data_IF_143583470687
#
_entry.id   IF_143583470687
#
_cell.length_a   1.000
_cell.length_b   1.000
_cell.length_c   1.000
_cell.angle_alpha   90.00
_cell.angle_beta   90.00
_cell.angle_gamma   90.00
#
_symmetry.space_group_name_H-M   'P 1'
#
loop_
_entity.id
_entity.type
_entity.pdbx_description
1 polymer ?
#
# COMPACT_ATOMS: atom_id res chain seq x y z
N UNK A 1 -34.91 10.33 1.71
CA UNK A 1 -34.18 11.08 2.72
C UNK A 1 -32.39 10.59 2.65
N UNK A 2 -31.47 11.41 3.24
CA UNK A 2 -30.03 10.83 2.67
C UNK A 2 -29.75 10.00 3.90
N UNK A 3 -28.66 8.94 3.57
CA UNK A 3 -28.66 8.22 4.49
C UNK A 3 -27.89 8.47 5.80
N UNK A 4 -28.07 7.80 7.04
CA UNK A 4 -27.19 8.67 8.39
C UNK A 4 -25.92 8.54 8.21
N UNK A 5 -24.93 7.57 7.41
CA UNK A 5 -23.91 7.51 7.58
C UNK A 5 -23.12 8.37 6.53
N UNK A 6 -24.12 9.04 5.55
CA UNK A 6 -23.81 10.28 4.75
C UNK A 6 -24.04 11.36 5.49
N UNK A 7 -24.79 12.03 6.70
CA UNK A 7 -25.23 12.82 7.35
C UNK A 7 -23.89 13.15 8.40
N UNK A 8 -23.86 11.62 8.98
CA UNK A 8 -22.95 11.03 10.12
C UNK A 8 -21.12 11.70 9.92
N UNK A 9 -20.91 11.34 8.39
CA UNK A 9 -19.69 11.53 7.95
C UNK A 9 -19.10 13.16 7.28
N UNK A 10 -20.13 13.91 6.63
CA UNK A 10 -20.30 14.90 6.87
C UNK A 10 -20.25 15.83 8.09
N UNK A 11 -20.83 15.61 9.22
CA UNK A 11 -20.53 16.35 10.45
C UNK A 11 -19.46 15.94 11.24
N UNK A 12 -18.71 14.67 11.03
CA UNK A 12 -16.99 14.18 11.05
C UNK A 12 -16.12 14.60 10.13
N UNK A 13 -16.34 15.55 9.03
CA UNK A 13 -15.16 16.09 8.29
C UNK A 13 -14.39 17.21 8.85
N UNK A 14 -14.81 17.98 9.98
CA UNK A 14 -13.78 19.34 10.34
C UNK A 14 -12.91 18.36 11.09
N UNK A 15 -13.30 17.60 11.90
CA UNK A 15 -12.47 16.53 12.48
C UNK A 15 -11.65 15.98 12.10
N UNK A 16 -12.03 14.67 10.61
CA UNK A 16 -11.07 14.23 9.97
C UNK A 16 -10.13 15.95 9.38
N UNK A 17 -10.38 16.40 8.91
CA UNK A 17 -9.21 17.64 8.58
C UNK A 17 -8.68 18.01 9.04
N UNK A 18 -8.57 18.26 10.75
CA UNK A 18 -7.97 18.71 12.19
C UNK A 18 -7.09 17.44 12.09
N UNK A 19 -7.16 16.34 12.11
CA UNK A 19 -6.44 14.92 12.52
C UNK A 19 -5.73 14.75 11.02
N UNK A 20 -5.90 14.67 9.68
CA UNK A 20 -5.09 15.23 8.27
C UNK A 20 -4.11 15.80 8.71
N UNK A 21 -4.26 17.31 8.70
CA UNK A 21 -3.10 18.14 9.38
C UNK A 21 -2.34 17.64 10.19
N UNK A 22 -2.58 16.97 11.51
CA UNK A 22 -1.86 16.48 12.08
C UNK A 22 -1.02 15.81 11.55
N UNK A 23 -0.97 14.76 10.94
CA UNK A 23 -0.46 13.70 10.23
C UNK A 23 0.24 14.09 9.08
N UNK A 24 -0.19 15.54 8.59
CA UNK A 24 1.25 15.44 7.12
C UNK A 24 1.98 16.54 8.10
N UNK A 25 2.00 17.28 8.92
CA UNK A 25 2.68 18.22 9.49
C UNK A 25 3.57 17.53 10.46
N UNK A 26 3.67 15.74 10.39
CA UNK A 26 5.12 15.27 11.02
C UNK A 26 5.77 14.53 9.30
N UNK A 27 6.05 15.24 8.89
CA UNK A 27 7.16 14.13 7.66
C UNK A 27 7.97 12.97 8.48
N UNK A 28 7.52 11.80 7.56
CA UNK A 28 7.23 10.63 7.58
C UNK A 28 7.88 9.50 6.52
N UNK A 29 9.34 10.08 6.13
CA UNK A 29 10.08 9.37 5.14
C UNK A 29 10.20 7.99 5.97
N UNK A 30 10.21 7.12 4.96
CA UNK A 30 10.00 5.28 5.47
C UNK A 30 11.18 5.10 5.24
N UNK A 31 12.15 5.53 5.18
CA UNK A 31 13.91 5.34 4.91
C UNK A 31 14.65 6.20 6.60
N UNK A 32 13.55 7.24 7.10
CA UNK A 32 13.98 7.48 8.55
C UNK A 32 13.27 7.21 9.78
N UNK A 33 13.60 6.11 10.08
CA UNK A 33 13.15 5.31 11.50
C UNK A 33 12.26 5.90 12.35
N UNK A 34 13.46 7.05 12.73
CA UNK A 34 13.33 7.84 14.10
C UNK A 34 11.77 9.36 13.62
N UNK A 35 11.69 9.54 11.81
CA UNK A 35 10.78 10.02 11.63
C UNK A 35 9.22 9.30 11.15
N UNK A 36 9.42 8.01 10.96
CA UNK A 36 8.53 6.76 10.90
C UNK A 36 7.83 6.59 12.37
N UNK A 37 9.20 6.57 13.68
CA UNK A 37 8.57 6.73 15.21
C UNK A 37 7.77 7.39 15.52
N UNK A 38 8.05 9.36 15.15
CA UNK A 38 7.30 9.91 15.29
C UNK A 38 5.93 10.12 14.71
N UNK A 39 5.54 9.69 13.85
CA UNK A 39 4.55 9.72 12.74
C UNK A 39 3.82 8.52 13.34
N UNK A 40 4.31 7.38 13.68
CA UNK A 40 3.41 6.43 14.64
C UNK A 40 2.91 6.84 16.34
N UNK A 41 3.72 8.27 16.51
CA UNK A 41 3.48 8.56 17.99
C UNK A 41 2.15 9.10 17.67
N UNK A 42 2.05 10.12 16.65
CA UNK A 42 0.71 11.01 16.32
C UNK A 42 -0.50 10.33 15.99
N UNK A 43 0.04 9.24 15.11
CA UNK A 43 -0.93 8.46 14.42
C UNK A 43 -1.77 7.99 15.80
N UNK A 44 -1.25 7.12 17.00
CA UNK A 44 -1.50 6.88 17.64
C UNK A 44 -2.30 7.66 18.52
N UNK A 45 -1.88 8.63 18.75
CA UNK A 45 -2.60 9.56 20.07
C UNK A 45 -4.00 10.17 19.09
N UNK A 46 -4.29 10.30 17.71
CA UNK A 46 -5.30 10.72 17.30
C UNK A 46 -6.24 8.97 17.51
N UNK A 47 -5.88 7.86 16.58
CA UNK A 47 -6.44 6.93 17.43
C UNK A 47 -7.24 6.72 18.57
N UNK A 48 -6.14 6.94 19.50
CA UNK A 48 -6.53 6.54 20.90
C UNK A 48 -7.80 7.70 21.63
N UNK A 49 -7.28 8.74 20.82
CA UNK A 49 -8.79 10.04 20.70
C UNK A 49 -10.19 9.58 20.19
N UNK A 50 -9.74 9.01 18.67
CA UNK A 50 -11.06 8.74 18.12
C UNK A 50 -11.62 7.36 18.95
N UNK A 51 -10.97 6.60 18.42
CA UNK A 51 -11.76 5.14 19.24
C UNK A 51 -11.49 5.12 20.41
N UNK A 52 -10.72 5.72 21.18
CA UNK A 52 -11.20 5.35 22.62
C UNK A 52 -10.20 4.80 23.71
N UNK A 53 -8.98 3.54 22.60
CA UNK A 53 -8.15 3.55 23.17
C UNK A 53 -6.72 2.90 22.54
N UNK A 54 -6.05 3.32 23.59
CA UNK A 54 -4.13 3.66 22.25
C UNK A 54 -4.05 1.61 21.78
N UNK A 55 -3.98 2.26 20.11
CA UNK A 55 -2.73 0.61 19.40
C UNK A 55 -1.85 -0.03 20.54
N UNK A 56 -2.13 -1.75 19.75
CA UNK A 56 -0.42 -2.24 20.16
C UNK A 56 0.68 -1.46 19.15
N UNK A 57 1.61 -1.07 19.59
CA UNK A 57 2.85 -1.12 19.23
C UNK A 57 3.80 -2.06 18.70
N UNK A 58 3.95 -2.14 17.76
CA UNK A 58 5.29 -3.66 17.03
C UNK A 58 5.99 -2.98 16.37
N UNK A 59 7.37 -3.75 16.69
CA UNK A 59 8.38 -2.80 16.48
C UNK A 59 9.24 -3.98 15.65
N UNK A 60 9.21 -3.69 14.08
CA UNK A 60 10.11 -4.85 13.60
C UNK A 60 11.20 -3.88 13.24
N UNK A 61 12.58 -4.72 13.25
CA UNK A 61 13.94 -3.78 12.75
C UNK A 61 13.65 -2.47 12.69
N UNK A 62 13.05 -2.09 13.91
CA UNK A 62 12.79 -0.50 14.13
C UNK A 62 12.23 0.31 13.29
N UNK A 63 11.76 -0.42 12.58
CA UNK A 63 10.44 -0.08 11.97
C UNK A 63 8.98 0.03 12.75
N UNK A 64 8.32 0.79 12.72
CA UNK A 64 6.83 0.74 13.99
C UNK A 64 6.15 0.94 13.67
N UNK A 65 4.93 -0.34 13.76
CA UNK A 65 3.83 -0.42 12.96
C UNK A 65 2.13 0.18 14.13
N UNK A 66 1.51 0.09 14.04
CA UNK A 66 0.27 -0.02 14.89
C UNK A 66 -1.05 -0.54 14.29
N UNK A 67 -1.57 -1.46 15.60
CA UNK A 67 -2.84 -2.13 15.40
C UNK A 67 -3.83 -1.86 16.52
N UNK A 68 -4.56 -1.90 15.95
CA UNK A 68 -6.15 -2.14 16.68
C UNK A 68 -7.14 -3.09 16.55
N UNK A 69 -7.49 -3.78 17.61
CA UNK A 69 -8.09 -5.10 17.47
C UNK A 69 -9.21 -4.36 18.18
N UNK A 70 -10.58 -4.06 17.61
CA UNK A 70 -11.99 -4.17 17.92
C UNK A 70 -12.88 -5.33 17.66
N UNK A 71 -13.90 -5.36 18.92
CA UNK A 71 -14.27 -7.01 19.36
C UNK A 71 -13.47 -8.02 19.44
N UNK A 72 -14.00 -9.59 19.56
CA UNK A 72 -13.48 -10.57 20.09
C UNK A 72 -12.91 -10.89 19.28
N UNK A 73 -11.19 -11.40 19.40
CA UNK A 73 -10.62 -12.37 18.12
C UNK A 73 -10.84 -13.93 18.61
N UNK A 74 -11.67 -14.07 19.45
CA UNK A 74 -11.52 -15.77 20.23
C UNK A 74 -12.76 -16.18 19.65
N UNK A 75 -14.03 -15.51 19.08
CA UNK A 75 -14.94 -15.71 18.36
C UNK A 75 -15.02 -16.49 17.28
N UNK A 76 -15.54 -17.22 16.43
CA UNK A 76 -15.87 -17.74 15.22
C UNK A 76 -16.79 -16.61 14.51
N UNK A 77 -16.65 -15.55 14.51
CA UNK A 77 -17.41 -14.32 14.37
C UNK A 77 -16.52 -13.52 12.93
N UNK A 78 -17.31 -12.91 12.10
CA UNK A 78 -16.64 -12.49 10.90
C UNK A 78 -15.67 -11.12 11.38
N UNK A 79 -13.93 -11.04 11.03
CA UNK A 79 -13.85 -10.22 10.80
C UNK A 79 -13.15 -9.62 9.41
N UNK A 80 -13.02 -8.43 9.65
CA UNK A 80 -12.00 -7.64 8.18
C UNK A 80 -10.92 -6.71 9.24
N UNK A 81 -10.25 -6.72 8.02
CA UNK A 81 -9.32 -6.44 8.12
C UNK A 81 -8.96 -4.76 7.57
N UNK A 82 -8.72 -3.95 7.79
CA UNK A 82 -8.71 -2.43 7.63
C UNK A 82 -6.91 -2.09 7.53
N UNK A 83 -6.33 -2.04 5.97
CA UNK A 83 -4.97 -1.90 5.73
C UNK A 83 -4.34 0.01 5.37
N UNK A 84 -3.65 -0.08 6.24
CA UNK A 84 -3.30 1.70 5.94
C UNK A 84 -1.77 1.79 6.33
N UNK A 85 -1.20 2.84 5.56
CA UNK A 85 0.19 3.34 6.09
C UNK A 85 0.55 4.45 6.44
N UNK A 86 1.07 4.73 7.30
CA UNK A 86 2.16 6.29 7.87
C UNK A 86 3.16 6.55 7.35
N UNK A 87 4.34 5.82 6.54
CA UNK A 87 4.89 6.43 6.31
C UNK A 87 4.87 7.51 4.73
N UNK A 88 5.38 8.06 4.21
CA UNK A 88 5.71 8.12 2.72
C UNK A 88 7.01 8.39 2.02
N UNK A 89 7.08 8.49 0.88
CA UNK A 89 7.96 8.73 -0.13
C UNK A 89 8.63 10.32 0.57
N UNK A 90 7.86 10.91 0.50
CA UNK A 90 8.43 12.33 0.54
C UNK A 90 9.60 12.80 1.81
N UNK A 91 10.84 13.62 1.17
CA UNK A 91 12.06 13.33 2.38
C UNK A 91 11.66 14.19 3.60
N UNK A 92 12.55 14.65 4.63
CA UNK A 92 12.42 16.00 5.53
C UNK A 92 12.50 16.99 4.85
N UNK A 93 11.97 18.15 5.38
CA UNK A 93 11.92 19.70 4.64
C UNK A 93 10.73 19.71 3.55
N UNK A 94 10.29 18.63 3.08
CA UNK A 94 9.26 18.81 2.62
C UNK A 94 8.12 20.30 2.65
N UNK A 95 7.27 20.24 3.92
CA UNK A 95 6.62 20.86 4.39
C UNK A 95 6.69 22.55 3.71
N UNK A 96 8.37 22.66 3.63
CA UNK A 96 8.63 23.79 3.36
C UNK A 96 8.51 24.56 1.87
N UNK A 97 8.59 23.65 0.67
CA UNK A 97 7.99 23.60 -0.72
C UNK A 97 6.55 23.34 -0.85
N UNK A 98 6.23 22.23 0.08
CA UNK A 98 4.65 21.75 -0.14
C UNK A 98 4.27 21.59 1.25
N UNK A 99 3.29 23.11 1.49
CA UNK A 99 2.89 23.26 2.65
C UNK A 99 1.53 22.76 2.50
N UNK A 100 1.48 22.22 3.88
CA UNK A 100 -0.74 21.87 4.38
C UNK A 100 -1.24 22.89 3.88
N UNK A 101 -2.37 22.81 3.17
CA UNK A 101 -3.33 23.79 2.47
C UNK A 101 -4.48 23.03 2.32
N UNK A 102 -5.61 23.88 2.69
CA UNK A 102 -6.95 24.13 1.70
C UNK A 102 -6.93 25.07 1.44
N UNK A 103 -7.33 25.06 -0.30
CA UNK A 103 -7.80 26.08 -0.83
C UNK A 103 -9.00 25.34 -1.69
N UNK A 104 -10.04 26.14 -2.15
CA UNK A 104 -10.96 25.69 -2.96
C UNK A 104 -11.34 24.52 -3.06
N UNK A 105 -11.76 23.54 -2.09
CA UNK A 105 -12.21 22.16 -1.66
C UNK A 105 -10.89 21.27 -2.26
N UNK A 106 -9.81 21.88 -1.93
CA UNK A 106 -8.77 21.26 -2.70
C UNK A 106 -7.35 21.04 -1.36
N UNK A 107 -7.04 19.89 -1.12
CA UNK A 107 -6.20 19.45 0.03
C UNK A 107 -4.92 19.40 -0.60
N UNK A 108 -3.74 19.78 -0.16
CA UNK A 108 -2.49 19.52 -0.69
C UNK A 108 -1.58 19.86 0.52
N UNK A 109 -0.44 18.55 0.58
CA UNK A 109 0.65 18.27 1.62
C UNK A 109 0.96 17.09 1.69
N UNK A 110 2.47 17.04 1.87
CA UNK A 110 3.23 15.92 1.89
C UNK A 110 2.14 14.66 2.52
N UNK A 111 2.21 13.35 1.00
CA UNK A 111 1.25 12.23 1.39
C UNK A 111 -0.13 12.43 1.77
N UNK A 112 -0.61 13.60 1.44
CA UNK A 112 -2.15 14.07 1.56
C UNK A 112 -3.06 12.74 0.76
N UNK A 113 -2.59 12.49 -0.57
CA UNK A 113 -3.31 11.10 -1.10
C UNK A 113 -2.75 10.16 -0.72
N UNK A 114 -1.25 9.35 -1.03
CA UNK A 114 -0.96 8.48 -0.73
C UNK A 114 0.32 8.20 0.74
N UNK A 115 -1.04 7.65 1.96
CA UNK A 115 -1.91 7.64 1.75
C UNK A 115 -2.98 8.46 3.31
N UNK A 116 -2.25 9.06 3.79
CA UNK A 116 -2.62 9.59 5.21
C UNK A 116 -4.35 10.07 5.07
N UNK A 117 -4.78 10.46 4.11
CA UNK A 117 -6.28 10.43 4.24
C UNK A 117 -6.94 9.21 4.46
N UNK A 118 -6.52 8.50 3.35
CA UNK A 118 -7.40 7.22 3.66
C UNK A 118 -7.50 6.27 5.46
N UNK A 119 -6.05 6.83 5.73
CA UNK A 119 -5.61 5.94 7.10
C UNK A 119 -7.09 7.20 7.96
N UNK A 120 -6.85 8.28 7.65
CA UNK A 120 -7.44 9.29 8.79
C UNK A 120 -9.18 8.39 8.73
N UNK A 121 -9.34 8.51 7.30
CA UNK A 121 -11.00 8.03 7.18
C UNK A 121 -11.31 6.50 7.78
N UNK A 122 -10.13 5.77 7.89
CA UNK A 122 -9.84 4.28 8.34
C UNK A 122 -10.62 4.36 10.10
N UNK A 123 -9.59 5.43 10.68
CA UNK A 123 -9.96 6.15 12.06
C UNK A 123 -11.09 6.09 12.20
N UNK A 124 -11.45 7.12 12.07
CA UNK A 124 -13.27 7.76 11.68
C UNK A 124 -14.00 6.49 11.64
N UNK A 125 -13.76 5.83 10.37
CA UNK A 125 -14.62 4.99 10.55
C UNK A 125 -14.92 3.62 11.28
N UNK A 126 -13.60 3.51 12.50
CA UNK A 126 -13.54 2.34 13.19
C UNK A 126 -14.01 3.07 14.48
N UNK A 127 -13.95 4.20 14.69
CA UNK A 127 -14.45 4.80 15.43
C UNK A 127 -16.29 5.05 16.06
N UNK A 128 -16.39 4.93 14.71
CA UNK A 128 -17.99 5.47 14.42
C UNK A 128 -18.46 3.69 14.68
N UNK A 129 -17.73 2.91 14.43
CA UNK A 129 -18.46 1.39 14.69
C UNK A 129 -18.74 0.69 16.16
N UNK A 130 -17.90 1.67 17.30
CA UNK A 130 -17.74 1.57 18.77
C UNK A 130 -17.94 -0.01 18.73
N UNK A 131 -18.64 -0.21 20.23
CA UNK A 131 -18.38 -1.99 20.50
C UNK A 131 -18.76 -2.80 19.02
N UNK A 132 -18.59 -3.94 19.05
CA UNK A 132 -19.08 -5.01 18.40
C UNK A 132 -18.66 -6.25 18.83
N UNK A 133 -19.82 -6.59 19.42
CA UNK A 133 -19.97 -8.03 20.43
C UNK A 133 -19.20 -8.90 19.20
N UNK A 134 -20.62 -9.19 18.43
CA UNK A 134 -20.53 -10.35 17.71
C UNK A 134 -19.88 -10.39 15.94
N UNK A 135 -18.53 -9.54 16.58
CA UNK A 135 -17.89 -9.09 14.83
C UNK A 135 -15.90 -8.84 15.27
N UNK A 136 -15.74 -8.44 14.31
CA UNK A 136 -14.43 -8.53 14.74
C UNK A 136 -13.83 -7.27 13.78
N UNK A 137 -12.62 -5.98 13.94
CA UNK A 137 -12.29 -5.34 13.35
C UNK A 137 -11.06 -5.38 13.64
N UNK A 138 -9.99 -5.04 12.30
CA UNK A 138 -8.50 -5.08 13.17
C UNK A 138 -8.42 -3.59 12.25
N UNK A 139 -7.83 -2.86 12.84
CA UNK A 139 -7.04 -1.88 11.54
C UNK A 139 -5.58 -2.26 11.96
N UNK A 140 -4.92 -2.44 10.72
CA UNK A 140 -3.67 -2.49 11.31
C UNK A 140 -2.84 -1.20 10.12
N UNK A 141 -1.65 -0.35 10.60
CA UNK A 141 -1.01 0.97 9.88
C UNK A 141 0.09 0.10 10.05
N UNK A 142 0.55 0.11 9.09
CA UNK A 142 2.01 -0.21 8.49
C UNK A 142 3.11 1.38 8.33
N UNK A 143 4.26 0.86 8.89
CA UNK A 143 5.29 2.26 8.43
C UNK A 143 6.60 1.89 7.16
N UNK A 144 6.00 0.52 6.53
CA UNK A 144 7.49 0.65 5.67
C UNK A 144 7.18 0.26 4.02
N UNK A 145 5.49 0.76 3.86
CA UNK A 145 4.69 0.43 2.72
C UNK A 145 5.81 0.78 1.49
N UNK A 146 6.06 1.94 1.86
CA UNK A 146 6.92 2.80 0.54
C UNK A 146 7.88 2.04 -0.28
N UNK A 147 8.53 1.06 1.12
CA UNK A 147 9.75 0.38 1.31
C UNK A 147 9.79 -1.15 0.59
N UNK A 148 8.24 -1.17 0.20
CA UNK A 148 7.90 -2.49 -0.33
C UNK A 148 7.73 -3.75 1.03
N UNK A 149 7.27 -3.12 2.27
CA UNK A 149 6.84 -3.97 3.51
C UNK A 149 7.70 -4.82 4.42
N UNK A 150 8.96 -4.69 3.78
CA UNK A 150 9.68 -5.29 4.09
C UNK A 150 9.68 -6.28 5.75
N UNK A 151 9.54 -5.45 6.88
CA UNK A 151 9.10 -5.89 7.91
C UNK A 151 7.89 -6.13 8.26
N UNK A 152 6.58 -5.37 7.79
CA UNK A 152 5.16 -5.25 8.11
C UNK A 152 4.66 -6.67 7.18
N UNK A 153 5.34 -7.04 6.31
CA UNK A 153 4.69 -8.40 5.65
C UNK A 153 4.22 -9.19 6.11
N UNK A 154 4.82 -9.87 7.36
CA UNK A 154 4.59 -11.12 7.63
C UNK A 154 3.20 -11.01 8.84
N UNK A 155 3.15 -9.74 9.80
CA UNK A 155 2.25 -9.25 10.24
C UNK A 155 0.68 -8.61 9.52
N UNK A 156 1.18 -8.52 8.07
CA UNK A 156 -0.11 -8.13 7.40
C UNK A 156 -0.67 -9.61 7.49
N UNK A 157 0.02 -10.69 6.48
CA UNK A 157 -0.36 -11.89 6.41
C UNK A 157 -1.12 -12.45 7.31
N UNK A 158 -0.62 -12.41 8.66
CA UNK A 158 -1.31 -13.25 10.11
C UNK A 158 -1.99 -12.56 10.22
N UNK A 159 -2.51 -10.86 10.06
CA UNK A 159 -3.34 -10.27 10.39
C UNK A 159 -4.90 -10.60 9.16
N UNK A 160 -4.83 -10.90 8.41
CA UNK A 160 -5.20 -11.33 7.06
C UNK A 160 -5.90 -12.15 7.35
N UNK A 161 -5.11 -13.37 7.67
CA UNK A 161 -5.71 -15.21 7.84
C UNK A 161 -7.02 -15.21 8.53
N UNK A 162 -7.90 -15.77 7.65
CA UNK A 162 -9.08 -16.42 8.46
C UNK A 162 -10.06 -14.90 8.37
N UNK A 163 -9.68 -13.33 7.63
CA UNK A 163 -10.47 -12.29 7.77
C UNK A 163 -11.61 -12.87 6.78
N UNK A 164 -12.76 -11.80 6.79
CA UNK A 164 -13.63 -12.54 5.21
C UNK A 164 -13.45 -11.50 4.44
N UNK A 165 -13.07 -10.07 4.60
CA UNK A 165 -12.24 -8.98 3.74
C UNK A 165 -11.10 -8.60 4.24
N UNK A 166 -9.77 -7.97 3.57
CA UNK A 166 -8.93 -6.74 4.10
C UNK A 166 -9.69 -5.81 2.70
N UNK A 167 -9.63 -4.74 3.47
CA UNK A 167 -10.07 -3.12 2.53
C UNK A 167 -8.65 -2.24 2.96
N UNK A 168 -8.42 -2.31 1.92
CA UNK A 168 -6.92 -1.58 1.60
C UNK A 168 -7.20 0.05 1.62
N UNK A 169 -7.02 0.82 2.37
CA UNK A 169 -6.92 2.62 2.62
C UNK A 169 -6.25 3.12 1.80
N UNK A 170 -5.41 2.83 0.53
CA UNK A 170 -5.04 3.17 -0.29
C UNK A 170 -6.07 4.89 -1.03
N UNK A 171 -5.09 5.05 -1.99
CA UNK A 171 -6.23 6.51 -2.97
C UNK A 171 -6.71 5.49 -3.98
N UNK A 172 -7.76 6.11 -4.20
CA UNK A 172 -8.67 5.53 -5.79
C UNK A 172 -8.00 5.80 -6.53
N UNK A 173 -8.18 4.82 -7.70
CA UNK A 173 -8.51 5.70 -9.42
C UNK A 173 -8.80 6.88 -9.65
N UNK A 174 -8.43 7.20 -10.40
CA UNK A 174 -9.27 8.32 -11.27
C UNK A 174 -10.91 8.51 -11.17
N UNK A 175 -11.42 9.40 -10.84
CA UNK A 175 -12.27 9.51 -10.76
C UNK A 175 -13.33 8.95 -9.04
N UNK A 176 -12.23 8.18 -8.52
CA UNK A 176 -12.99 7.27 -7.28
C UNK A 176 -12.94 5.99 -7.28
N UNK A 177 -12.56 5.37 -8.61
CA UNK A 177 -12.24 4.55 -9.02
C UNK A 177 -12.03 3.37 -7.93
N UNK A 178 -12.18 2.22 -7.78
CA UNK A 178 -12.41 1.32 -6.72
C UNK A 178 -11.00 0.26 -8.11
N UNK A 179 -9.81 -0.16 -6.70
CA UNK A 179 -8.65 -1.10 -7.55
C UNK A 179 -8.83 -2.52 -7.00
N UNK A 180 -9.61 -3.39 -8.37
CA UNK A 180 -10.28 -4.83 -8.37
C UNK A 180 -8.79 -5.57 -8.83
N UNK A 181 -7.58 -4.73 -8.83
CA UNK A 181 -6.33 -5.63 -9.65
C UNK A 181 -5.22 -5.09 -9.40
N UNK A 182 -3.84 -5.57 -8.93
CA UNK A 182 -2.81 -4.66 -9.01
C UNK A 182 -1.92 -6.00 -9.40
N UNK A 183 -0.58 -5.32 -10.02
CA UNK A 183 -0.04 -6.27 -10.70
C UNK A 183 1.03 -6.11 -9.77
N UNK A 184 1.60 -7.90 -9.79
CA UNK A 184 2.65 -7.96 -8.64
C UNK A 184 4.09 -7.30 -8.84
N UNK A 185 4.90 -7.78 -8.43
CA UNK A 185 6.39 -7.28 -8.35
C UNK A 185 7.16 -8.10 -8.29
N UNK A 186 8.39 -8.72 -9.08
CA UNK A 186 9.12 -9.15 -8.57
C UNK A 186 10.57 -8.06 -9.38
N UNK A 187 11.53 -8.54 -8.03
CA UNK A 187 12.79 -7.62 -9.16
C UNK A 187 14.43 -8.58 -8.94
N UNK A 188 15.09 -8.47 -9.92
CA UNK A 188 16.41 -9.45 -10.63
C UNK A 188 17.56 -8.71 -10.17
N UNK A 189 18.78 -9.32 -10.14
CA UNK A 189 20.06 -8.47 -10.48
C UNK A 189 20.56 -9.83 -10.62
N UNK A 190 21.06 -9.50 -12.69
CA UNK A 190 22.09 -10.65 -12.83
C UNK A 190 23.64 -10.00 -12.98
N UNK A 191 23.95 -11.33 -12.40
CA UNK A 191 25.44 -11.13 -12.18
C UNK A 191 26.52 -11.69 -13.25
N UNK A 192 27.28 -11.03 -13.79
CA UNK A 192 28.13 -12.00 -15.29
C UNK A 192 29.69 -11.89 -14.73
N UNK A 193 30.18 -13.10 -14.20
CA UNK A 193 31.60 -12.79 -14.51
C UNK A 193 32.29 -13.99 -15.55
N UNK A 194 33.03 -12.64 -15.98
CA UNK A 194 33.71 -13.37 -17.51
C UNK A 194 35.63 -13.23 -17.21
N UNK A 195 36.18 -12.82 -17.59
CA UNK A 195 37.63 -13.05 -17.30
C UNK A 195 38.41 -11.77 -18.14
N UNK A 196 39.22 -11.33 -17.19
CA UNK A 196 39.73 -9.91 -18.02
C UNK A 196 40.97 -10.43 -18.78
N UNK A 197 41.24 -9.52 -19.27
CA UNK A 197 42.20 -9.83 -20.48
C UNK A 197 43.09 -7.90 -20.93
N UNK A 198 44.33 -7.78 -21.74
CA UNK A 198 44.33 -6.92 -22.06
C UNK A 198 43.83 -6.34 -23.20
N UNK A 199 42.84 -5.40 -23.60
CA UNK A 199 42.37 -5.41 -24.89
C UNK A 199 42.95 -4.97 -26.24
N UNK A 200 43.89 -4.78 -26.04
CA UNK A 200 44.93 -4.46 -27.21
C UNK A 200 46.43 -5.76 -27.78
N UNK A 201 46.26 -6.28 -26.32
CA UNK A 201 47.56 -7.59 -26.50
C UNK A 201 46.81 -9.22 -26.72
N UNK A 202 45.59 -9.25 -26.05
CA UNK A 202 45.21 -10.63 -26.21
C UNK A 202 44.15 -10.64 -25.64
N UNK A 203 43.56 -10.18 -26.25
CA UNK A 203 42.03 -9.99 -26.01
C UNK A 203 41.20 -11.48 -26.18
N UNK A 204 41.57 -12.62 -26.98
CA UNK A 204 41.30 -13.81 -27.28
C UNK A 204 40.96 -14.65 -26.15
N UNK A 205 42.41 -13.96 -24.73
CA UNK A 205 42.08 -14.74 -23.61
C UNK A 205 41.26 -14.36 -22.83
N UNK A 206 40.39 -13.37 -22.95
CA UNK A 206 39.38 -12.64 -22.17
C UNK A 206 38.04 -13.35 -22.49
N UNK A 207 37.31 -13.31 -21.35
CA UNK A 207 35.60 -13.43 -21.73
C UNK A 207 35.30 -11.79 -21.54
N UNK A 208 34.51 -11.51 -22.60
CA UNK A 208 33.74 -9.94 -22.09
C UNK A 208 32.44 -10.04 -21.78
N UNK A 209 32.21 -9.54 -20.17
CA UNK A 209 31.02 -9.42 -19.56
C UNK A 209 30.26 -8.47 -20.10
N UNK A 210 30.69 -7.72 -20.63
CA UNK A 210 30.10 -6.38 -21.46
C UNK A 210 29.51 -6.74 -22.87
N UNK A 211 30.19 -7.89 -23.64
CA UNK A 211 29.02 -8.59 -24.70
C UNK A 211 27.99 -9.62 -23.81
N UNK A 212 28.59 -10.17 -23.19
CA UNK A 212 27.22 -11.27 -22.06
C UNK A 212 26.23 -10.40 -21.67
N UNK A 213 26.62 -9.35 -21.03
CA UNK A 213 25.40 -8.15 -20.76
C UNK A 213 24.57 -7.98 -21.43
N UNK A 214 25.35 -7.46 -22.71
CA UNK A 214 24.04 -6.90 -24.10
C UNK A 214 23.61 -7.81 -24.26
N UNK A 215 24.07 -9.17 -24.56
CA UNK A 215 22.81 -10.61 -24.73
C UNK A 215 21.63 -10.79 -24.07
N UNK A 216 22.03 -10.25 -22.30
CA UNK A 216 21.31 -10.94 -21.53
C UNK A 216 20.44 -9.92 -21.33
N UNK A 217 20.54 -8.67 -21.67
CA UNK A 217 19.40 -7.72 -21.69
C UNK A 217 18.80 -8.07 -22.48
N UNK A 218 18.64 -7.88 -23.94
CA UNK A 218 17.90 -8.82 -24.94
C UNK A 218 16.96 -9.81 -24.69
N UNK A 219 17.60 -10.83 -24.08
CA UNK A 219 17.00 -12.30 -24.07
C UNK A 219 16.04 -12.10 -22.79
N UNK A 220 16.27 -10.91 -21.65
CA UNK A 220 14.99 -11.20 -20.65
C UNK A 220 13.99 -9.98 -20.96
N UNK A 221 14.47 -9.22 -21.59
CA UNK A 221 13.10 -8.25 -22.27
C UNK A 221 12.44 -8.65 -23.19
N UNK A 222 12.84 -10.16 -24.03
CA UNK A 222 11.52 -10.77 -24.89
C UNK A 222 10.96 -11.88 -23.74
N UNK A 223 10.85 -11.92 -22.26
CA UNK A 223 9.82 -12.36 -21.33
C UNK A 223 8.67 -11.58 -21.30
N UNK A 224 8.49 -10.42 -21.75
CA UNK A 224 7.38 -9.50 -21.45
C UNK A 224 6.84 -10.28 -22.37
N UNK A 225 5.31 -9.87 -21.98
CA UNK A 225 4.05 -10.48 -22.48
C UNK A 225 2.78 -9.39 -22.72
N UNK A 226 3.08 -8.51 -23.32
CA UNK A 226 1.64 -7.15 -23.15
C UNK A 226 0.76 -7.86 -23.37
N UNK A 227 0.59 -9.22 -24.03
CA UNK A 227 -1.48 -9.76 -23.92
C UNK A 227 -1.67 -10.08 -22.57
N UNK A 228 -0.90 -10.83 -21.62
CA UNK A 228 -0.75 -11.00 -20.90
C UNK A 228 -0.39 -9.60 -19.42
N UNK A 229 0.01 -8.44 -20.05
CA UNK A 229 0.14 -7.47 -19.00
C UNK A 229 1.31 -7.25 -17.96
N UNK A 230 2.32 -8.58 -18.64
CA UNK A 230 3.56 -8.65 -17.97
C UNK A 230 4.59 -7.78 -18.64
N UNK A 231 5.21 -6.81 -17.86
CA UNK A 231 6.38 -6.15 -18.36
C UNK A 231 7.68 -6.63 -17.48
N UNK A 232 8.62 -6.46 -18.38
CA UNK A 232 9.84 -6.96 -18.03
C UNK A 232 11.08 -5.97 -18.45
N UNK A 233 11.35 -4.82 -17.32
CA UNK A 233 11.99 -3.78 -17.79
C UNK A 233 13.51 -3.91 -16.95
N UNK A 234 14.45 -4.05 -18.31
CA UNK A 234 16.01 -3.90 -17.50
C UNK A 234 16.47 -2.24 -16.93
N UNK A 235 16.30 -2.19 -15.94
CA UNK A 235 16.58 -0.39 -14.85
C UNK A 235 18.10 0.19 -14.68
N UNK A 236 18.97 -0.64 -14.17
CA UNK A 236 20.40 -0.46 -14.12
C UNK A 236 21.30 -1.20 -15.00
N UNK A 237 22.37 -0.74 -15.76
CA UNK A 237 23.32 -1.60 -15.71
C UNK A 237 24.28 -0.85 -15.90
N UNK A 238 25.79 -2.33 -14.97
CA UNK A 238 27.25 -1.88 -14.65
C UNK A 238 27.98 -2.86 -15.40
N UNK A 239 29.33 -2.41 -16.36
CA UNK A 239 30.45 -3.11 -16.66
C UNK A 239 31.40 -2.38 -16.64
N UNK A 240 32.64 -3.38 -16.53
CA UNK A 240 33.78 -2.75 -17.02
C UNK A 240 34.24 -1.58 -15.60
N UNK A 241 35.94 -1.49 -15.50
CA UNK A 241 36.49 -0.78 -15.45
C UNK A 241 37.73 0.30 -15.39
N UNK A 242 38.28 -0.11 -16.65
CA UNK A 242 39.00 0.83 -17.27
C UNK A 242 38.55 0.21 -18.96
N UNK A 243 39.25 1.66 -19.70
CA UNK A 243 38.95 1.30 -21.26
C UNK A 243 39.95 0.47 -21.66
N UNK A 244 40.74 -0.01 -21.27
CA UNK A 244 42.12 -1.00 -22.10
C UNK A 244 42.31 -2.05 -21.83
N UNK A 245 40.52 -2.91 -20.91
CA UNK A 245 40.93 -3.83 -20.68
C UNK A 245 39.49 -4.74 -20.74
N UNK A 246 39.71 -6.26 -21.07
CA UNK A 246 38.68 -6.86 -21.59
C UNK A 246 37.53 -6.79 -19.96
N UNK A 247 36.37 -6.82 -20.04
CA UNK A 247 35.82 -6.67 -18.42
C UNK A 247 35.27 -8.03 -17.92
N UNK A 248 35.77 -7.78 -16.71
CA UNK A 248 35.67 -8.95 -16.14
C UNK A 248 34.37 -9.30 -15.63
N UNK A 249 33.60 -8.04 -15.21
CA UNK A 249 32.01 -8.28 -14.61
C UNK A 249 30.91 -7.13 -15.22
N UNK A 250 30.09 -7.80 -14.76
CA UNK A 250 28.83 -6.91 -15.61
C UNK A 250 27.71 -7.53 -14.76
N UNK A 251 26.88 -6.21 -14.25
CA UNK A 251 25.43 -6.56 -14.03
C UNK A 251 24.70 -5.60 -14.81
N UNK A 252 23.34 -5.79 -14.59
CA UNK A 252 21.99 -5.39 -14.60
C UNK A 252 20.81 -5.53 -13.69
N UNK A 253 19.82 -4.71 -13.59
CA UNK A 253 18.68 -4.82 -12.36
C UNK A 253 17.62 -4.85 -13.39
N UNK A 254 16.31 -5.89 -13.20
CA UNK A 254 15.00 -5.76 -13.71
C UNK A 254 13.93 -5.73 -12.61
N UNK A 255 13.33 -4.71 -13.31
CA UNK A 255 12.09 -4.67 -12.54
C UNK A 255 10.81 -5.68 -13.31
N UNK A 256 10.33 -6.41 -12.73
CA UNK A 256 9.05 -7.16 -13.25
C UNK A 256 7.73 -6.86 -12.60
N UNK A 257 6.45 -7.07 -13.80
CA UNK A 257 5.02 -6.74 -13.42
C UNK A 257 4.58 -7.51 -13.62
N UNK A 258 3.81 -8.53 -13.73
CA UNK A 258 2.70 -9.52 -13.47
C UNK A 258 1.62 -9.40 -13.08
N UNK A 259 0.43 -9.65 -13.79
CA UNK A 259 -1.11 -9.34 -13.27
C UNK A 259 -1.56 -10.45 -13.30
N UNK A 260 -1.01 -11.66 -12.82
CA UNK A 260 -1.26 -13.23 -12.40
C UNK A 260 0.27 -13.76 -11.87
N UNK A 261 -0.34 -14.83 -10.80
CA UNK A 261 1.00 -16.02 -10.14
C UNK A 261 1.60 -16.51 -11.32
N UNK A 262 0.32 -17.07 -12.05
CA UNK A 262 1.14 -18.23 -13.55
C UNK A 262 2.44 -17.58 -14.00
N UNK A 263 1.70 -15.95 -14.73
CA UNK A 263 2.95 -14.97 -15.31
C UNK A 263 3.86 -14.74 -14.21
N UNK A 264 4.29 -14.56 -13.23
CA UNK A 264 4.95 -14.31 -12.09
C UNK A 264 5.86 -15.25 -12.11
N UNK A 265 5.55 -16.53 -11.63
CA UNK A 265 6.28 -17.70 -12.05
C UNK A 265 6.60 -18.18 -13.17
N UNK A 266 6.06 -17.97 -14.60
CA UNK A 266 6.66 -17.96 -15.72
C UNK A 266 8.09 -17.16 -15.91
N UNK A 267 8.19 -16.10 -15.43
CA UNK A 267 8.93 -15.14 -15.62
C UNK A 267 10.22 -15.60 -14.44
N UNK A 268 10.13 -15.92 -13.80
CA UNK A 268 10.79 -16.79 -12.12
C UNK A 268 11.67 -17.71 -13.16
N UNK A 269 10.93 -18.42 -14.00
CA UNK A 269 11.57 -19.52 -14.28
C UNK A 269 11.87 -19.15 -15.36
N UNK A 270 12.17 -18.16 -16.13
CA UNK A 270 12.81 -18.23 -17.22
C UNK A 270 14.32 -17.20 -17.27
N UNK A 271 14.12 -16.47 -15.80
CA UNK A 271 15.30 -15.92 -15.07
C UNK A 271 16.36 -17.20 -14.95
N UNK A 272 16.03 -18.11 -13.81
CA UNK A 272 16.40 -19.14 -13.64
C UNK A 272 17.09 -20.04 -14.79
N UNK A 273 16.75 -19.73 -15.88
CA UNK A 273 17.20 -20.69 -16.46
C UNK A 273 17.94 -20.12 -18.02
N UNK A 274 18.30 -19.28 -17.60
CA UNK A 274 19.05 -18.30 -17.97
C UNK A 274 20.62 -19.03 -18.56
N UNK A 275 21.54 -18.84 -19.91
CA UNK A 275 22.00 -19.84 -20.47
C UNK A 275 23.55 -18.72 -20.56
N UNK A 276 24.55 -19.00 -20.64
CA UNK A 276 25.56 -17.79 -21.24
C UNK A 276 25.76 -18.06 -22.41
N UNK A 277 25.95 -17.21 -23.38
CA UNK A 277 26.38 -16.77 -24.72
C UNK A 277 28.24 -17.42 -25.07
N UNK A 278 28.56 -17.01 -24.04
CA UNK A 278 30.27 -16.26 -24.32
C UNK A 278 30.85 -17.56 -23.67
N UNK A 279 29.86 -18.23 -22.63
CA UNK A 279 30.92 -19.16 -21.53
C UNK A 279 31.41 -18.24 -20.60
N UNK A 280 30.99 -17.05 -20.34
CA UNK A 280 30.51 -16.26 -18.68
C UNK A 280 30.32 -16.88 -17.85
N UNK A 281 29.96 -16.76 -16.59
CA UNK A 281 29.33 -17.33 -15.50
C UNK A 281 27.98 -16.38 -15.56
N UNK A 282 27.16 -16.88 -14.89
CA UNK A 282 26.02 -16.06 -14.69
C UNK A 282 25.55 -16.26 -13.67
N UNK A 283 24.75 -15.52 -12.61
CA UNK A 283 24.19 -15.31 -11.42
C UNK A 283 23.08 -14.56 -11.27
N UNK A 284 22.22 -15.41 -11.15
CA UNK A 284 20.80 -14.56 -10.99
C UNK A 284 19.69 -14.26 -9.06
N UNK A 285 20.31 -12.92 -8.86
CA UNK A 285 19.95 -12.46 -7.34
C UNK A 285 18.21 -12.43 -7.60
N UNK A 286 17.83 -12.48 -6.19
CA UNK A 286 16.64 -11.90 -6.03
C UNK A 286 15.25 -12.92 -6.78
N UNK A 287 14.36 -12.29 -6.72
CA UNK A 287 13.05 -13.49 -7.66
C UNK A 287 11.62 -12.64 -7.04
N UNK A 288 10.69 -13.70 -7.23
CA UNK A 288 9.47 -13.16 -6.43
C UNK A 288 9.20 -12.58 -5.12
N UNK A 289 8.56 -10.79 -5.24
CA UNK A 289 8.14 -9.94 -4.37
C UNK A 289 7.12 -9.71 -3.89
N UNK A 290 5.92 -9.28 -4.42
CA UNK A 290 4.72 -8.60 -3.88
C UNK A 290 4.30 -9.89 -5.28
N UNK A 291 2.84 -10.75 -4.63
CA UNK A 291 2.25 -11.34 -5.87
C UNK A 291 0.99 -10.48 -6.18
N UNK A 292 0.74 -10.84 -7.29
CA UNK A 292 -0.76 -10.02 -7.84
C UNK A 292 -1.62 -9.95 -7.28
N UNK A 293 -2.17 -8.63 -7.21
CA UNK A 293 -3.78 -8.54 -6.49
C UNK A 293 -4.66 -9.24 -7.91
N UNK A 294 -5.15 -10.39 -8.12
CA UNK A 294 -5.93 -10.88 -8.74
C UNK A 294 -6.85 -10.20 -8.90
N UNK A 295 -8.12 -10.10 -10.13
CA UNK A 295 -9.25 -9.68 -9.89
C UNK A 295 -10.43 -10.33 -9.51
N UNK A 296 -9.80 -12.31 -9.49
CA UNK A 296 -10.75 -13.03 -8.43
C UNK A 296 -11.07 -13.15 -7.27
N UNK A 297 -9.59 -12.43 -6.39
CA UNK A 297 -9.54 -12.28 -4.82
C UNK A 297 -10.74 -10.83 -4.89
N UNK A 298 -10.85 -10.09 -5.71
CA UNK A 298 -11.62 -8.59 -5.33
C UNK A 298 -12.91 -8.89 -5.79
N UNK A 299 -13.24 -9.37 -6.26
CA UNK A 299 -14.92 -9.56 -7.19
C UNK A 299 -15.66 -9.51 -6.03
N UNK A 300 -15.68 -10.27 -5.04
CA UNK A 300 -16.91 -10.82 -4.28
C UNK A 300 -16.74 -9.55 -3.45
N UNK A 301 -15.38 -8.93 -3.03
CA UNK A 301 -16.05 -7.69 -2.25
C UNK A 301 -16.22 -6.51 -3.08
N UNK A 302 -15.98 -6.20 -3.99
CA UNK A 302 -16.17 -5.30 -5.03
C UNK A 302 -17.67 -4.90 -5.33
N UNK A 303 -18.50 -6.27 -5.44
CA UNK A 303 -19.92 -6.68 -6.01
C UNK A 303 -20.64 -5.96 -4.72
N UNK A 304 -20.17 -6.42 -3.22
CA UNK A 304 -20.51 -6.06 -2.11
C UNK A 304 -20.52 -3.87 -2.17
N UNK A 305 -19.53 -3.57 -2.46
CA UNK A 305 -18.84 -1.92 -2.57
C UNK A 305 -20.12 -1.62 -3.24
N UNK A 306 -20.81 -2.29 -4.58
CA UNK A 306 -21.36 -1.54 -5.27
C UNK A 306 -22.87 -1.44 -4.57
N UNK A 307 -23.62 -2.92 -4.00
CA UNK A 307 -24.53 -2.81 -3.31
C UNK A 307 -24.66 -1.73 -2.27
N UNK A 308 -23.72 -1.53 -1.23
CA UNK A 308 -23.35 -0.31 -0.08
C UNK A 308 -23.64 0.81 -0.60
N UNK A 309 -23.02 1.28 -1.80
CA UNK A 309 -22.91 2.35 -2.81
C UNK A 309 -23.91 2.97 -2.85
N UNK A 310 -25.13 1.81 -3.67
CA UNK A 310 -26.48 1.82 -4.27
C UNK A 310 -27.53 2.30 -3.44
N UNK A 311 -27.14 1.61 -1.98
CA UNK A 311 -28.18 1.79 -0.61
C UNK A 311 -28.10 2.84 0.02
N UNK A 312 -26.71 3.85 0.03
CA UNK A 312 -26.47 4.86 0.50
C UNK A 312 -26.78 6.35 -0.95
N UNK A 313 -27.63 5.56 -2.32
CA UNK A 313 -27.35 6.39 -2.60
C UNK A 313 -26.65 7.56 -3.50
N UNK A 314 -25.59 6.50 -3.75
CA UNK A 314 -24.47 6.75 -4.29
C UNK A 314 -24.17 6.41 -5.92
N UNK A 315 -23.36 7.43 -6.39
CA UNK A 315 -22.77 7.23 -7.96
C UNK A 315 -21.96 5.43 -7.78
N UNK A 316 -22.24 4.71 -8.52
CA UNK A 316 -21.55 3.64 -8.29
C UNK A 316 -19.81 4.24 -9.02
N UNK A 317 -18.76 3.30 -8.10
CA UNK A 317 -17.75 3.37 -8.51
C UNK A 317 -17.37 2.40 -9.78
N UNK A 318 -16.29 3.28 -10.47
CA UNK A 318 -15.73 2.21 -11.37
C UNK A 318 -15.31 1.29 -10.80
N UNK A 319 -14.39 0.51 -11.63
CA UNK A 319 -13.49 -0.34 -11.42
C UNK A 319 -12.27 -0.93 -12.37
N UNK A 320 -10.81 -0.27 -11.67
CA UNK A 320 -9.86 -0.32 -12.90
C UNK A 320 -8.69 -1.25 -12.12
N UNK A 321 -7.97 -1.82 -12.68
CA UNK A 321 -6.36 -2.38 -12.61
C UNK A 321 -5.28 -1.16 -13.08
N UNK A 322 -4.92 -1.32 -11.66
CA UNK A 322 -3.21 -0.79 -11.21
C UNK A 322 -2.16 -1.29 -11.64
N UNK A 323 -0.96 -0.57 -12.56
CA UNK A 323 0.21 -0.84 -12.22
C UNK A 323 0.86 -1.17 -11.13
N UNK A 324 0.89 -0.31 -10.30
CA UNK A 324 1.31 -0.42 -9.17
C UNK A 324 0.79 -1.42 -7.84
N UNK A 325 1.58 -2.12 -6.71
CA UNK A 325 1.52 -2.75 -5.98
C UNK A 325 1.26 -2.16 -4.75
N UNK A 326 0.40 -2.85 -3.58
CA UNK A 326 -0.24 -2.47 -2.16
C UNK A 326 0.52 -3.39 -1.29
N UNK A 327 -0.03 -2.84 0.05
CA UNK A 327 -0.28 -3.94 0.81
C UNK A 327 -1.43 -4.99 0.51
N UNK A 328 -2.49 -4.81 -0.11
CA UNK A 328 -3.60 -5.79 -0.41
C UNK A 328 -2.80 -6.91 -1.34
N UNK A 329 -1.59 -6.97 -2.07
CA UNK A 329 -1.07 -7.56 -2.94
C UNK A 329 -0.89 -9.07 -1.76
N UNK A 330 -0.48 -8.87 -0.83
CA UNK A 330 -0.29 -9.72 0.10
C UNK A 330 -1.24 -10.46 0.52
N UNK A 331 -2.28 -9.15 0.99
CA UNK A 331 -3.92 -10.54 1.47
C UNK A 331 -4.44 -11.20 0.30
N UNK A 332 -4.69 -10.77 -0.69
CA UNK A 332 -4.79 -11.09 -2.03
C UNK A 332 -3.80 -12.49 -2.52
N UNK A 333 -2.72 -12.11 -2.22
CA UNK A 333 -1.27 -13.47 -2.57
C UNK A 333 -1.87 -14.87 -1.56
N UNK A 334 -2.80 -14.37 -0.44
CA UNK A 334 -2.93 -15.84 0.72
C UNK A 334 -4.11 -16.04 0.46
N UNK A 335 -5.24 -15.55 -0.48
CA UNK A 335 -6.54 -16.29 -0.85
C UNK A 335 -7.52 -15.73 -0.27
N UNK A 336 -7.30 -14.17 0.56
CA UNK A 336 -8.27 -12.94 1.49
C UNK A 336 -8.67 -12.55 0.52
N UNK A 337 -9.92 -12.15 0.60
CA UNK A 337 -10.73 -11.48 -0.42
C UNK A 337 -10.43 -9.91 -0.09
N UNK A 338 -10.07 -9.07 -1.13
CA UNK A 338 -9.11 -7.93 -1.00
C UNK A 338 -9.82 -7.04 -1.57
N UNK A 339 -10.39 -5.61 -1.19
CA UNK A 339 -10.53 -4.37 -2.10
C UNK A 339 -9.60 -3.27 -1.72
N UNK A 340 -9.20 -3.14 -2.85
CA UNK A 340 -8.00 -1.72 -2.46
C UNK A 340 -9.09 -0.61 -3.48
N UNK A 341 -8.31 0.55 -2.91
CA UNK A 341 -8.28 2.07 -3.43
C UNK A 341 -9.76 2.53 -2.80
N UNK A 342 -9.97 2.38 -1.41
CA UNK A 342 -11.08 2.69 -0.53
C UNK A 342 -10.78 3.96 -0.13
N UNK A 343 -9.62 4.51 -0.09
CA UNK A 343 -8.87 6.01 0.42
C UNK A 343 -9.44 7.25 -0.49
N UNK A 344 -8.54 8.03 -0.13
CA UNK A 344 -8.86 9.27 -1.19
C UNK A 344 -8.89 9.39 -2.28
N UNK A 345 -10.41 10.30 -2.97
CA UNK A 345 -9.98 10.61 -4.08
C UNK A 345 -9.02 12.15 -4.42
N UNK A 346 -8.56 12.33 -5.76
CA UNK A 346 -7.75 13.18 -6.40
C UNK A 346 -6.29 12.75 -7.00
N UNK A 347 -4.95 13.18 -7.01
CA UNK A 347 -3.73 12.88 -7.69
C UNK A 347 -2.98 13.12 -7.60
N UNK A 348 -1.78 12.59 -8.52
CA UNK A 348 -0.38 13.45 -7.66
C UNK A 348 0.40 12.60 -6.92
N UNK A 349 -0.02 11.35 -6.27
CA UNK A 349 0.72 10.52 -5.70
C UNK A 349 2.48 10.83 -6.28
N UNK A 350 3.33 10.75 -5.42
CA UNK A 350 4.53 10.59 -5.18
C UNK A 350 5.39 12.10 -6.27
N UNK A 351 4.64 12.98 -6.50
CA UNK A 351 4.55 14.07 -7.05
C UNK A 351 4.05 15.43 -6.65
N UNK A 352 4.72 16.29 -6.85
CA UNK A 352 4.72 17.83 -6.42
C UNK A 352 3.11 18.37 -6.34
N UNK A 353 2.45 18.29 -7.29
CA UNK A 353 1.03 17.94 -7.38
C UNK A 353 -0.19 17.18 -6.33
N UNK A 354 0.32 16.65 -5.26
CA UNK A 354 -0.44 15.67 -4.74
C UNK A 354 -1.66 16.82 -3.83
N UNK A 355 -2.58 16.03 -4.28
CA UNK A 355 -3.45 16.38 -3.42
C UNK A 355 -5.37 15.71 -3.64
N UNK A 356 -5.88 15.73 -2.57
CA UNK A 356 -7.25 15.44 -1.98
C UNK A 356 -8.08 16.55 -2.78
N UNK A 357 -9.37 15.92 -2.99
CA UNK A 357 -10.72 16.18 -2.78
C UNK A 357 -11.37 16.53 -1.81
N UNK A 358 -11.44 17.42 -0.89
CA UNK A 358 -12.40 17.26 0.29
C UNK A 358 -13.66 17.07 0.34
N UNK A 359 -14.71 17.61 -0.77
CA UNK A 359 -16.31 17.06 -0.89
C UNK A 359 -16.01 15.57 -0.87
N UNK A 360 -15.39 14.64 -1.36
CA UNK A 360 -14.82 13.11 -1.25
C UNK A 360 -15.03 12.70 -0.24
N UNK A 361 -13.95 12.80 0.62
CA UNK A 361 -13.78 12.95 2.11
C UNK A 361 -14.93 12.27 2.66
N UNK A 362 -15.72 12.39 3.12
CA UNK A 362 -17.25 12.05 3.80
C UNK A 362 -17.63 10.91 2.81
N UNK A 363 -17.58 11.23 1.84
CA UNK A 363 -18.43 9.47 0.90
C UNK A 363 -17.91 8.63 0.96
N UNK A 364 -16.59 8.42 0.69
CA UNK A 364 -15.65 7.75 0.54
C UNK A 364 -15.29 6.84 1.96
N UNK A 365 -15.54 7.82 3.24
CA UNK A 365 -16.00 7.56 4.24
C UNK A 365 -17.18 6.80 5.13
N UNK A 366 -18.38 6.94 4.20
CA UNK A 366 -19.31 6.40 4.35
C UNK A 366 -19.28 4.88 3.77
N UNK A 367 -18.96 5.18 2.34
CA UNK A 367 -18.77 3.56 1.73
C UNK A 367 -17.88 2.96 2.24
N UNK A 368 -16.80 3.39 2.87
CA UNK A 368 -16.10 2.36 3.83
C UNK A 368 -16.43 1.65 5.05
N UNK A 369 -17.63 2.68 5.72
CA UNK A 369 -18.27 2.57 7.25
C UNK A 369 -19.43 1.18 6.69
N UNK A 370 -19.94 1.56 5.79
CA UNK A 370 -21.27 0.70 4.97
C UNK A 370 -20.83 -0.72 4.83
N UNK A 371 -19.48 -0.72 3.83
CA UNK A 371 -18.80 -1.87 3.72
C UNK A 371 -18.32 -2.70 4.74
N UNK A 372 -17.94 -2.19 5.82
CA UNK A 372 -17.77 -2.94 7.00
C UNK A 372 -18.48 -3.54 7.54
N UNK A 373 -19.74 -2.34 7.73
CA UNK A 373 -20.70 -3.60 8.56
C UNK A 373 -21.61 -4.25 7.39
N UNK A 374 -21.59 -4.22 6.28
CA UNK A 374 -22.43 -5.43 5.20
C UNK A 374 -21.42 -6.54 5.56
N UNK A 375 -20.38 -6.56 5.36
CA UNK A 375 -19.14 -7.59 5.09
C UNK A 375 -19.42 -8.30 6.70
N UNK A 376 -19.47 -7.47 7.75
CA UNK A 376 -19.81 -8.36 9.05
C UNK A 376 -20.81 -9.03 9.53
N UNK A 377 -22.08 -8.68 8.74
CA UNK A 377 -23.49 -9.01 8.81
C UNK A 377 -24.07 -8.22 9.86
N UNK A 378 -23.62 -7.09 10.39
CA UNK A 378 -24.06 -6.08 11.34
C UNK A 378 -25.24 -5.04 10.98
N UNK A 379 -26.97 -5.07 10.97
CA UNK A 379 -27.75 -4.27 10.80
C UNK A 379 -27.85 -2.68 11.25
N UNK A 380 -27.64 -1.78 10.64
CA UNK A 380 -27.90 -0.51 10.80
C UNK A 380 -26.59 0.17 11.75
N UNK A 381 -27.12 1.60 12.26
CA UNK A 381 -25.95 2.25 13.07
C UNK A 381 -25.94 1.67 13.86
N UNK A 382 -25.05 1.28 14.74
CA UNK A 382 -24.56 1.14 15.98
C UNK A 382 -24.49 2.61 16.95
N UNK A 383 -26.28 2.22 17.71
CA UNK A 383 -26.41 3.63 18.60
C UNK A 383 -25.14 4.29 19.78
N UNK A 384 -24.18 5.03 18.88
CA UNK A 384 -23.28 5.89 19.95
C UNK A 384 -23.80 6.68 21.40
N UNK A 385 -23.52 5.63 22.39
CA UNK A 385 -23.78 6.30 23.94
C UNK A 385 -22.80 7.33 24.11
N UNK A 386 -23.70 8.31 24.32
CA UNK A 386 -22.18 9.89 24.02
C UNK A 386 -21.60 9.63 25.67
N UNK A 387 -20.22 9.34 25.31
CA UNK A 387 -19.23 9.18 26.52
C UNK A 387 -19.70 10.61 27.46
N UNK A 388 -20.82 10.49 28.60
CA UNK A 388 -21.36 12.09 28.81
C UNK A 388 -20.05 12.45 30.12
N UNK A 389 -19.91 13.84 29.55
CA UNK A 389 -19.08 14.84 30.11
C UNK A 389 -19.24 14.79 31.42
N UNK A 390 -18.04 14.48 32.19
CA UNK A 390 -17.89 14.93 33.30
C UNK A 390 -18.11 15.86 34.26
N UNK A 391 -19.41 15.83 35.00
CA UNK A 391 -19.39 16.85 35.79
C UNK A 391 -18.69 17.09 36.46
N UNK A 392 -17.69 18.69 36.56
CA UNK A 392 -17.07 18.75 37.88
C UNK A 392 -17.82 18.87 39.27
N UNK A 393 -17.05 18.49 40.45
CA UNK A 393 -17.75 18.35 41.51
C UNK A 393 -17.79 19.77 42.29
N UNK A 394 -19.01 20.53 42.45
CA UNK A 394 -18.94 21.49 43.36
C UNK A 394 -18.44 21.35 44.33
N UNK A 395 -17.44 22.26 44.91
CA UNK A 395 -17.32 22.71 46.03
C UNK A 395 -17.97 23.47 46.90
N UNK A 396 -18.73 22.55 47.91
CA UNK A 396 -19.47 23.43 48.92
C UNK A 396 -18.68 23.83 50.05
N UNK A 397 -18.66 24.60 50.45
CA UNK A 397 -18.54 25.35 51.53
C UNK A 397 -18.95 25.18 53.01
#
# INVERSE_FOLDING_TARGET
MRHPLLDWADESLPEMLLDLERMILVESPSADLAAVARSADVVADIGEQRIGFAPERIVVDGCTHLRWHLGSPETDAPRVLLLAHHDTVWPIGSLETHPFSIQDGVIRGPGCFDMLTGLVMAVHAVAHLGHLPDAAVTLLVTGDEELGSVTSRPLIEQEADGCVAALVLEASGDGGALKIGRKGTSSYRVEITGRAAHAGLEPEKGLNATLELAHQVGVVSGFADASLGTSVTPTLARSGTTLNTVPAHASFEVDVRALSVAEQERVDAEFRSLVSSTGARIAVHGGVGRPPLEVTATEGVWRRALAVAGELGLSLPEAIVVGGASDGNFTGGIGVPTLDGLGAVGGGAHADHEHVMVEDIPVRTALLTGLILDLLGVDGPVTTRRVGARRSPRQSR
#
